data_IF_458028701241
#
_entry.id   IF_458028701241
#
_cell.length_a   1.000
_cell.length_b   1.000
_cell.length_c   1.000
_cell.angle_alpha   90.00
_cell.angle_beta   90.00
_cell.angle_gamma   90.00
#
_symmetry.space_group_name_H-M   'P 1'
#
loop_
_entity.id
_entity.type
_entity.pdbx_description
1 polymer ?
#
# COMPACT_ATOMS: atom_id res chain seq x y z
N UNK A 1 -9.39 4.81 14.36
CA UNK A 1 -8.37 5.34 13.41
C UNK A 1 -8.40 3.78 12.09
N UNK A 2 -8.53 4.89 10.75
CA UNK A 2 -8.27 3.50 9.66
C UNK A 2 -6.90 3.38 9.40
N UNK A 3 -6.68 1.79 9.96
CA UNK A 3 -5.25 1.06 9.87
C UNK A 3 -4.72 1.44 8.22
N UNK A 4 -3.47 2.10 7.65
CA UNK A 4 -2.88 1.70 6.75
C UNK A 4 -3.34 0.53 5.77
N UNK A 5 -3.71 -0.39 6.16
CA UNK A 5 -4.24 -1.38 5.93
C UNK A 5 -5.38 -1.15 5.17
N UNK A 6 -6.62 -0.80 5.92
CA UNK A 6 -7.91 -0.87 5.08
C UNK A 6 -7.61 0.35 4.36
N UNK A 7 -6.83 1.47 4.00
CA UNK A 7 -6.49 2.47 3.27
C UNK A 7 -5.96 1.84 2.38
N UNK A 8 -5.42 0.99 2.13
CA UNK A 8 -4.59 -0.35 0.78
C UNK A 8 -5.55 -1.05 0.30
N UNK A 9 -6.50 -1.15 1.09
CA UNK A 9 -7.92 -2.06 0.14
C UNK A 9 -8.59 -1.28 -0.30
N UNK A 10 -9.03 0.08 0.36
CA UNK A 10 -9.83 0.72 -0.48
C UNK A 10 -9.33 1.07 -1.42
N UNK A 11 -8.32 1.43 -1.57
CA UNK A 11 -7.29 1.83 -2.88
C UNK A 11 -7.20 0.95 -3.48
N UNK A 12 -7.57 -0.99 -3.56
CA UNK A 12 -7.48 -1.62 -4.51
C UNK A 12 -6.79 -2.87 -4.11
N UNK A 13 -6.08 -2.96 -3.20
CA UNK A 13 -5.60 -3.82 -2.88
C UNK A 13 -6.25 -5.24 -2.74
N UNK A 14 -5.69 -6.23 -3.22
CA UNK A 14 -6.38 -8.03 -2.67
C UNK A 14 -6.42 -7.79 -1.36
N UNK A 15 -5.08 -7.34 -0.40
CA UNK A 15 -4.93 -7.25 0.64
C UNK A 15 -3.54 -6.67 0.57
N UNK A 16 -3.82 -6.51 2.47
CA UNK A 16 -2.67 -6.15 2.93
C UNK A 16 -2.44 -6.50 4.57
N UNK A 17 -1.27 -6.30 4.74
CA UNK A 17 -0.67 -6.71 6.22
C UNK A 17 0.24 -6.00 6.70
N UNK A 18 0.22 -5.86 7.95
CA UNK A 18 1.15 -5.02 8.82
C UNK A 18 2.75 -6.14 8.87
N UNK A 19 4.22 -5.39 8.61
CA UNK A 19 5.12 -6.57 8.83
C UNK A 19 5.60 -6.79 10.06
N UNK A 20 6.13 -7.86 10.51
CA UNK A 20 5.93 -7.91 12.30
C UNK A 20 5.20 -7.52 13.15
N UNK A 21 6.10 -6.20 13.86
CA UNK A 21 5.81 -5.37 15.17
C UNK A 21 5.78 -3.91 14.32
N UNK A 22 6.82 -3.87 13.71
CA UNK A 22 6.65 -2.14 13.29
C UNK A 22 5.54 -1.48 12.47
N UNK A 23 5.48 -0.26 12.04
CA UNK A 23 4.51 0.24 11.06
C UNK A 23 4.47 -0.08 9.97
N UNK A 24 5.58 -0.56 9.26
CA UNK A 24 5.31 -1.31 7.74
C UNK A 24 3.85 -1.93 7.48
N UNK A 25 3.43 -1.16 6.23
CA UNK A 25 2.21 -2.25 6.19
C UNK A 25 2.63 -2.26 4.48
N UNK A 26 2.02 -3.18 3.50
CA UNK A 26 2.11 -3.95 2.82
C UNK A 26 0.79 -3.92 1.87
N UNK A 27 0.84 -3.36 0.96
CA UNK A 27 -0.76 -4.21 0.03
C UNK A 27 -0.07 -4.51 -1.20
N UNK A 28 -1.00 -6.06 -1.66
CA UNK A 28 -0.64 -6.33 -3.14
C UNK A 28 -1.75 -6.57 -4.15
N UNK A 29 -1.61 -5.86 -5.05
CA UNK A 29 -2.59 -5.19 -6.71
C UNK A 29 -1.89 -6.33 -7.07
N UNK A 30 -2.98 -6.81 -8.50
CA UNK A 30 -3.28 -7.40 -9.43
C UNK A 30 -2.05 -6.60 -10.23
N UNK A 31 -2.19 -5.90 -10.38
CA UNK A 31 -1.34 -4.76 -11.65
C UNK A 31 -0.97 -3.59 -11.06
N UNK A 32 0.17 -3.33 -12.43
CA UNK A 32 1.33 -2.16 -12.29
C UNK A 32 0.26 -0.71 -11.83
N UNK A 33 -0.37 -0.87 -12.66
CA UNK A 33 -1.08 0.47 -12.66
C UNK A 33 -2.39 1.09 -11.54
N UNK A 34 -2.73 -0.04 -10.85
CA UNK A 34 -3.32 0.36 -9.43
C UNK A 34 -2.47 0.36 -8.01
N UNK A 35 -1.29 -0.57 -8.39
CA UNK A 35 -0.63 0.26 -6.80
C UNK A 35 -0.10 1.05 -7.03
N UNK A 36 0.09 2.00 -8.58
CA UNK A 36 1.03 3.40 -8.66
C UNK A 36 -0.48 4.54 -8.27
N UNK A 37 -1.35 3.91 -8.70
CA UNK A 37 -2.46 5.19 -8.62
C UNK A 37 -2.74 4.89 -6.54
N UNK A 38 -2.18 3.73 -5.77
CA UNK A 38 -2.75 3.69 -4.36
C UNK A 38 -1.33 4.57 -3.69
N UNK A 39 -0.40 4.33 -4.79
CA UNK A 39 1.02 5.16 -4.20
C UNK A 39 0.85 6.60 -4.07
N UNK A 40 0.23 7.23 -5.06
CA UNK A 40 0.18 8.45 -5.72
C UNK A 40 -1.17 9.08 -4.41
N UNK A 41 -1.96 8.44 -4.00
CA UNK A 41 -2.80 8.77 -3.21
C UNK A 41 -2.29 9.07 -1.61
N UNK A 42 -2.05 7.70 -1.20
CA UNK A 42 -1.18 8.07 -0.09
C UNK A 42 0.13 8.81 0.21
N UNK A 43 0.96 9.08 -0.59
CA UNK A 43 1.88 10.22 -0.82
C UNK A 43 1.35 11.14 -0.59
N UNK A 44 0.30 11.75 -1.66
CA UNK A 44 -0.49 12.92 -1.04
C UNK A 44 -0.72 13.15 0.11
N UNK A 45 -1.23 12.29 1.17
CA UNK A 45 -1.10 12.77 2.71
C UNK A 45 -0.03 13.21 3.75
N UNK A 46 1.51 13.25 2.59
CA UNK A 46 2.27 13.21 3.82
C UNK A 46 3.21 12.65 5.12
N UNK A 47 2.23 11.54 5.27
CA UNK A 47 2.33 10.88 6.75
C UNK A 47 3.17 9.79 6.48
N UNK A 48 3.98 9.07 5.06
CA UNK A 48 4.61 7.74 5.10
C UNK A 48 5.19 7.57 3.93
N UNK A 49 6.25 7.31 4.17
CA UNK A 49 7.25 6.86 2.83
C UNK A 49 6.43 5.94 2.44
N UNK A 50 6.74 6.06 0.71
CA UNK A 50 5.72 4.79 0.15
C UNK A 50 6.77 4.73 -0.70
N UNK A 51 6.58 3.30 -1.08
CA UNK A 51 7.77 2.18 -2.24
C UNK A 51 6.85 1.67 -2.86
N UNK A 52 6.91 1.57 -4.38
CA UNK A 52 6.59 0.70 -5.08
C UNK A 52 7.32 -0.22 -5.52
N UNK A 53 7.14 -1.91 -5.16
CA UNK A 53 7.84 -2.88 -5.31
C UNK A 53 7.03 -3.81 -6.40
N UNK A 54 7.94 -4.80 -7.48
CA UNK A 54 7.61 -5.34 -7.90
C UNK A 54 8.18 -6.98 -8.21
N UNK A 55 7.30 -8.16 -8.23
CA UNK A 55 8.19 -9.45 -8.50
C UNK A 55 9.06 -9.48 -9.31
N UNK A 56 10.50 -10.29 -8.67
CA UNK A 56 11.48 -10.36 -9.31
C UNK A 56 10.66 -11.50 -10.14
N UNK A 57 9.99 -11.52 -11.58
CA UNK A 57 10.06 -12.08 -12.55
C UNK A 57 10.64 -12.09 -13.56
#
# INVERSE_FOLDING_TARGET
MRELKELLVAYGALGSLMSGSGPTVFGIFTNKKDALKAEERIKSEGKWSVFSAHSID
#
